data_IF_848471985196
#
_entry.id   IF_848471985196
#
_cell.length_a   1.000
_cell.length_b   1.000
_cell.length_c   1.000
_cell.angle_alpha   90.00
_cell.angle_beta   90.00
_cell.angle_gamma   90.00
#
_symmetry.space_group_name_H-M   'P 1'
#
loop_
_entity.id
_entity.type
_entity.pdbx_description
1 polymer ?
#
# COMPACT_ATOMS: atom_id res chain seq x y z
N UNK A 1 -13.35 10.97 14.31
CA UNK A 1 -14.42 10.28 12.78
C UNK A 1 -13.08 10.02 12.09
N UNK A 2 -12.80 9.49 11.25
CA UNK A 2 -11.22 9.30 9.94
C UNK A 2 -11.49 10.05 9.18
N UNK A 3 -10.36 10.49 8.81
CA UNK A 3 -10.59 10.72 7.64
C UNK A 3 -10.37 9.92 6.45
N UNK A 4 -10.98 9.99 5.23
CA UNK A 4 -10.51 8.91 4.30
C UNK A 4 -9.04 9.07 3.44
N UNK A 5 -8.60 8.91 3.15
CA UNK A 5 -6.84 8.97 2.67
C UNK A 5 -7.60 8.40 1.30
N UNK A 6 -6.92 9.71 0.20
CA UNK A 6 -7.19 9.30 -1.26
C UNK A 6 -6.40 9.47 -2.06
N UNK A 7 -6.03 8.81 -3.08
CA UNK A 7 -4.78 9.42 -3.81
C UNK A 7 -5.23 8.84 -5.42
N UNK A 8 -5.52 9.65 -6.19
CA UNK A 8 -5.45 9.71 -7.84
C UNK A 8 -6.86 8.75 -8.39
N UNK A 9 -8.27 9.38 -7.02
CA UNK A 9 -9.08 8.76 -6.97
C UNK A 9 -9.65 6.91 -6.28
N UNK A 10 -8.28 7.11 -6.07
CA UNK A 10 -8.73 5.62 -5.25
C UNK A 10 -8.56 5.68 -3.45
N UNK A 11 -9.72 5.43 -2.89
CA UNK A 11 -9.53 5.12 -1.47
C UNK A 11 -8.79 4.67 -0.75
N UNK A 12 -7.51 4.78 0.13
CA UNK A 12 -6.44 3.60 0.81
C UNK A 12 -7.55 3.31 1.84
N UNK A 13 -7.49 1.61 1.43
CA UNK A 13 -8.35 0.51 1.82
C UNK A 13 -7.76 -0.09 3.06
N UNK A 14 -6.47 -0.31 3.00
CA UNK A 14 -5.26 -0.91 3.76
C UNK A 14 -4.16 -0.49 3.50
N UNK A 15 -2.76 0.02 4.79
CA UNK A 15 -2.16 0.09 5.02
C UNK A 15 -1.16 -0.98 5.93
N UNK A 16 0.12 -1.10 5.61
CA UNK A 16 0.76 -1.57 6.06
C UNK A 16 2.35 -0.76 6.64
N UNK A 17 2.47 -0.66 7.62
CA UNK A 17 3.44 0.17 7.90
C UNK A 17 4.61 -0.89 7.94
N UNK A 18 5.71 -0.25 7.14
CA UNK A 18 6.67 -1.11 7.62
C UNK A 18 8.20 -0.73 7.72
N UNK A 19 8.33 0.89 8.17
CA UNK A 19 8.99 1.89 8.59
C UNK A 19 8.33 2.77 9.05
N UNK A 20 9.50 3.28 9.83
CA UNK A 20 8.84 4.86 10.03
C UNK A 20 8.52 6.12 9.41
N UNK A 21 8.15 6.45 8.35
CA UNK A 21 7.91 6.62 7.61
C UNK A 21 7.48 6.28 5.81
N UNK A 22 7.62 4.90 6.11
CA UNK A 22 6.50 4.15 4.71
C UNK A 22 5.87 3.05 4.85
N UNK A 23 4.73 3.22 4.82
CA UNK A 23 3.79 2.25 4.22
C UNK A 23 3.52 1.34 2.87
N UNK A 24 2.83 0.50 2.78
CA UNK A 24 2.36 -0.31 1.54
C UNK A 24 1.22 -0.10 2.13
N UNK A 25 0.53 0.33 0.72
CA UNK A 25 -1.42 0.67 0.72
C UNK A 25 -1.30 0.10 -0.74
N UNK A 26 -3.35 -0.36 -0.29
CA UNK A 26 -4.12 -0.77 -1.28
C UNK A 26 -5.09 0.45 -1.11
N UNK A 27 -5.25 0.66 -2.74
CA UNK A 27 -6.35 1.85 -3.35
C UNK A 27 -7.31 1.20 -3.60
N UNK A 28 -8.62 1.70 -3.46
CA UNK A 28 -10.02 0.98 -4.22
C UNK A 28 -10.63 2.15 -5.39
N UNK A 29 -11.04 2.17 -6.25
CA UNK A 29 -11.52 2.88 -6.98
C UNK A 29 -12.51 1.96 -8.01
N UNK A 30 -13.93 1.52 -7.78
CA UNK A 30 -14.57 0.91 -8.31
C UNK A 30 -15.04 1.65 -9.66
N UNK A 31 -14.79 2.56 -10.14
CA UNK A 31 -15.27 3.07 -11.24
C UNK A 31 -13.46 3.19 -12.30
N UNK A 32 -12.82 2.99 -11.79
CA UNK A 32 -11.31 2.91 -12.86
C UNK A 32 -11.34 1.59 -13.21
N UNK A 33 -10.90 1.20 -14.58
CA UNK A 33 -10.78 0.20 -15.15
C UNK A 33 -9.95 -0.82 -14.75
N UNK A 34 -8.73 -0.46 -13.82
CA UNK A 34 -8.51 -1.29 -12.56
C UNK A 34 -8.64 -0.71 -11.17
N UNK A 35 -9.89 -1.01 -10.83
CA UNK A 35 -9.95 -0.50 -9.66
C UNK A 35 -9.26 -1.11 -8.28
N UNK A 36 -8.31 -1.59 -8.32
CA UNK A 36 -7.60 -1.84 -6.99
C UNK A 36 -6.22 -1.52 -7.77
N UNK A 37 -5.26 -1.13 -6.80
CA UNK A 37 -3.98 -0.77 -6.53
C UNK A 37 -2.90 -0.66 -5.80
N UNK A 38 -1.40 -1.08 -5.76
CA UNK A 38 -1.09 -1.21 -4.66
C UNK A 38 0.15 0.12 -4.97
N UNK A 39 0.43 0.77 -4.09
CA UNK A 39 1.39 1.71 -3.97
C UNK A 39 2.50 1.94 -2.91
N UNK A 40 3.54 2.09 -2.84
CA UNK A 40 4.62 3.05 -1.44
C UNK A 40 3.96 3.99 -1.19
N UNK A 41 3.57 3.96 0.04
CA UNK A 41 3.15 5.08 0.65
C UNK A 41 4.26 6.08 1.90
N UNK A 42 5.27 7.30 1.33
CA UNK A 42 6.17 8.18 2.21
C UNK A 42 5.86 9.04 2.86
N UNK A 43 5.57 9.11 4.44
CA UNK A 43 5.23 9.92 5.11
C UNK A 43 3.93 10.37 5.13
N UNK A 44 2.91 9.03 4.74
CA UNK A 44 1.33 9.37 4.60
C UNK A 44 1.03 10.08 3.53
N UNK A 45 1.81 10.54 2.50
CA UNK A 45 1.68 11.65 1.80
C UNK A 45 2.15 11.16 0.15
N UNK A 46 3.39 10.69 0.48
CA UNK A 46 3.77 10.79 -1.03
C UNK A 46 3.39 8.88 -1.32
N UNK A 47 2.81 8.98 -2.29
CA UNK A 47 2.33 7.60 -3.09
C UNK A 47 3.32 7.44 -4.35
N UNK A 48 4.20 6.08 -4.75
CA UNK A 48 4.93 5.97 -5.90
C UNK A 48 4.92 4.44 -6.39
N UNK A 49 4.85 4.38 -6.82
CA UNK A 49 5.16 2.73 -8.03
C UNK A 49 3.66 1.53 -8.02
N UNK A 50 2.71 2.43 -8.48
CA UNK A 50 1.51 2.04 -8.77
C UNK A 50 1.70 0.02 -9.35
N UNK A 51 0.91 -0.69 -8.84
CA UNK A 51 0.76 -2.01 -9.41
C UNK A 51 -0.74 -1.46 -9.55
N UNK A 52 -1.54 -1.79 -10.27
CA UNK A 52 -2.63 -1.63 -10.99
C UNK A 52 -3.31 -2.98 -10.86
N UNK A 53 -4.54 -3.42 -10.65
CA UNK A 53 -4.88 -4.80 -10.20
C UNK A 53 -6.38 -4.78 -10.55
N UNK A 54 -6.74 -6.05 -11.11
CA UNK A 54 -8.40 -6.01 -11.22
C UNK A 54 -9.35 -6.56 -10.05
N UNK A 55 -7.98 -7.10 -8.55
CA UNK A 55 -9.23 -8.02 -8.19
C UNK A 55 -8.33 -7.45 -6.59
N UNK A 56 -9.10 -7.30 -5.52
CA UNK A 56 -8.18 -7.14 -4.48
C UNK A 56 -7.34 -8.37 -3.92
N UNK A 57 -7.47 -9.53 -4.72
CA UNK A 57 -6.72 -10.38 -4.30
C UNK A 57 -5.05 -10.43 -5.26
N UNK A 58 -5.17 -9.46 -5.81
CA UNK A 58 -4.51 -9.51 -7.05
C UNK A 58 -2.72 -7.92 -6.12
N UNK A 59 -4.11 -7.34 -5.28
CA UNK A 59 -3.22 -6.39 -4.90
C UNK A 59 -2.57 -6.65 -3.60
N UNK A 60 -3.04 -7.54 -2.84
CA UNK A 60 -2.54 -8.21 -1.75
C UNK A 60 -1.50 -8.97 -1.95
N UNK A 61 -1.49 -10.06 -3.93
CA UNK A 61 -0.58 -10.39 -4.01
C UNK A 61 0.63 -9.77 -4.07
N UNK A 62 0.40 -8.50 -4.60
CA UNK A 62 1.80 -7.74 -4.84
C UNK A 62 1.92 -7.05 -4.01
N UNK A 63 1.24 -6.54 -2.54
CA UNK A 63 1.50 -6.01 -1.19
C UNK A 63 2.99 -7.21 -0.97
N UNK A 64 2.33 -8.58 -0.81
CA UNK A 64 3.41 -9.51 -0.11
C UNK A 64 4.68 -9.70 -1.18
N UNK A 65 4.29 -9.43 -2.23
CA UNK A 65 5.45 -9.57 -3.36
C UNK A 65 6.09 -8.51 -2.71
N UNK A 66 5.89 -7.10 -2.60
CA UNK A 66 6.58 -6.16 -2.31
C UNK A 66 7.50 -6.44 -0.96
N UNK A 67 6.57 -6.85 0.15
CA UNK A 67 7.38 -7.12 1.24
C UNK A 67 8.31 -8.49 0.99
N UNK A 68 8.83 -9.09 0.57
CA UNK A 68 8.99 -9.79 0.14
C UNK A 68 10.39 -9.77 -0.54
N UNK A 69 10.75 -8.71 -1.23
CA UNK A 69 11.40 -8.04 -2.24
C UNK A 69 12.05 -7.18 -1.57
N UNK A 70 11.47 -6.11 -0.53
CA UNK A 70 12.29 -5.15 -0.26
C UNK A 70 12.01 -4.77 1.47
N UNK A 71 11.66 -6.23 1.99
CA UNK A 71 12.23 -6.18 3.47
C UNK A 71 12.65 -7.15 3.66
N UNK A 72 13.34 -7.38 5.03
CA UNK A 72 13.76 -8.61 5.58
C UNK A 72 13.28 -8.96 7.37
N UNK A 73 13.29 -9.56 7.65
CA UNK A 73 12.94 -10.03 9.00
C UNK A 73 13.86 -8.97 10.16
N UNK A 74 15.51 -8.35 9.93
CA UNK A 74 15.41 -7.54 10.93
C UNK A 74 15.15 -6.22 10.53
N UNK A 75 14.29 -6.20 9.14
CA UNK A 75 14.02 -4.57 9.19
C UNK A 75 12.31 -4.93 9.92
N UNK A 76 11.97 -5.61 9.81
CA UNK A 76 10.48 -5.81 10.86
C UNK A 76 10.95 -5.96 12.02
N UNK A 77 11.85 -6.55 12.85
CA UNK A 77 12.03 -6.46 14.23
C UNK A 77 12.56 -5.23 14.64
N UNK A 78 13.26 -4.45 13.69
CA UNK A 78 13.61 -2.66 14.20
C UNK A 78 12.20 -1.90 14.04
N UNK A 79 10.94 -2.39 13.53
CA UNK A 79 9.87 -1.56 13.92
C UNK A 79 9.35 -1.93 15.39
N UNK A 80 9.83 -2.90 15.98
CA UNK A 80 9.60 -2.95 17.35
C UNK A 80 9.87 -2.25 18.34
N UNK A 81 10.95 -1.53 18.05
CA UNK A 81 12.26 -1.03 18.77
C UNK A 81 11.46 0.87 19.32
#
# INVERSE_FOLDING_TARGET
MEEKRINCGYEIVTALRVAKNMEFVIGHNPKAPNPWVCWYCYNGTSYSTGDYCNTFKEALQSLADRINRNMCFSDFADLDK
#
